data_IF_644828861444
#
_entry.id   IF_644828861444
#
_cell.length_a   1.000
_cell.length_b   1.000
_cell.length_c   1.000
_cell.angle_alpha   90.00
_cell.angle_beta   90.00
_cell.angle_gamma   90.00
#
_symmetry.space_group_name_H-M   'P 1'
#
loop_
_entity.id
_entity.type
_entity.pdbx_description
1 polymer ?
#
# COMPACT_ATOMS: atom_id res chain seq x y z
N UNK A 1 25.82 -37.04 6.24
CA UNK A 1 25.36 -36.08 7.24
C UNK A 1 26.83 -35.37 7.52
N UNK A 2 27.16 -34.46 6.30
CA UNK A 2 28.70 -33.68 6.40
C UNK A 2 28.37 -32.75 7.47
N UNK A 3 29.44 -32.70 8.86
CA UNK A 3 29.92 -31.67 9.66
C UNK A 3 29.93 -30.47 9.22
N UNK A 4 29.69 -29.87 9.40
CA UNK A 4 30.33 -28.17 8.95
C UNK A 4 31.78 -27.94 9.98
N UNK A 5 32.70 -27.55 9.17
CA UNK A 5 33.64 -27.42 10.01
C UNK A 5 34.20 -26.46 11.05
N UNK A 6 34.27 -26.91 12.27
CA UNK A 6 34.59 -25.84 13.26
C UNK A 6 34.79 -24.46 13.30
N UNK A 7 35.79 -24.44 11.91
CA UNK A 7 36.28 -22.66 11.76
C UNK A 7 34.95 -22.00 11.27
N UNK A 8 34.36 -22.49 10.63
CA UNK A 8 33.22 -21.91 9.77
C UNK A 8 32.34 -21.35 10.72
N UNK A 9 31.94 -22.14 11.97
CA UNK A 9 31.00 -22.09 13.11
C UNK A 9 31.49 -20.58 14.02
N UNK A 10 33.29 -20.90 13.92
CA UNK A 10 33.87 -20.10 15.29
C UNK A 10 33.67 -18.51 14.07
N UNK A 11 33.85 -18.41 13.12
CA UNK A 11 33.56 -17.89 12.45
C UNK A 11 32.32 -16.85 11.83
N UNK A 12 31.09 -17.41 12.05
CA UNK A 12 29.69 -16.94 12.20
C UNK A 12 29.44 -16.41 13.41
N UNK A 13 30.07 -17.41 14.00
CA UNK A 13 29.91 -16.85 16.25
C UNK A 13 30.98 -15.20 16.53
N UNK A 14 31.74 -15.22 15.70
CA UNK A 14 32.26 -14.34 15.83
C UNK A 14 31.90 -13.16 14.46
N UNK A 15 30.87 -13.43 13.92
CA UNK A 15 30.48 -12.12 12.72
C UNK A 15 29.58 -11.25 13.89
N UNK A 16 30.05 -10.29 14.08
CA UNK A 16 29.38 -8.78 14.46
C UNK A 16 28.25 -8.22 13.48
N UNK A 17 27.46 -9.23 13.79
CA UNK A 17 25.67 -8.61 13.15
C UNK A 17 25.15 -7.79 13.86
N UNK A 18 25.17 -6.16 13.23
CA UNK A 18 24.76 -4.77 13.52
C UNK A 18 23.31 -4.85 12.91
N UNK A 19 22.40 -4.73 14.49
CA UNK A 19 20.90 -5.05 14.13
C UNK A 19 20.28 -3.89 14.65
N UNK A 20 21.36 -2.71 14.73
CA UNK A 20 20.54 -1.35 15.38
C UNK A 20 19.30 -0.52 14.56
N UNK A 21 19.29 -1.15 12.97
CA UNK A 21 18.77 -0.25 11.97
C UNK A 21 17.83 -1.40 11.66
N UNK A 22 17.66 -2.78 12.05
CA UNK A 22 16.46 -3.40 11.43
C UNK A 22 15.38 -2.93 11.63
N UNK A 23 14.81 -1.99 12.66
CA UNK A 23 13.34 -1.56 12.75
C UNK A 23 13.27 -0.18 11.85
N UNK A 24 14.42 0.26 11.14
CA UNK A 24 14.50 1.11 10.80
C UNK A 24 13.80 0.96 8.87
N UNK A 25 13.83 -0.42 8.68
CA UNK A 25 13.67 -1.12 7.26
C UNK A 25 11.92 -1.66 7.58
N UNK A 26 10.90 -1.50 8.24
CA UNK A 26 9.90 -1.49 8.52
C UNK A 26 8.86 0.30 8.86
N UNK A 27 9.75 0.98 9.14
CA UNK A 27 9.35 2.00 9.00
C UNK A 27 8.78 3.14 8.04
N UNK A 28 8.17 2.72 7.29
CA UNK A 28 7.22 2.80 5.95
C UNK A 28 6.30 4.32 5.73
N UNK A 29 7.05 5.11 4.43
CA UNK A 29 6.15 6.20 5.12
C UNK A 29 5.58 7.02 3.94
N UNK A 30 4.33 7.13 3.55
CA UNK A 30 3.53 7.18 2.85
C UNK A 30 3.06 8.67 2.30
N UNK A 31 2.84 9.07 1.70
CA UNK A 31 2.25 10.70 1.53
C UNK A 31 1.01 9.97 0.28
N UNK A 32 -0.54 10.19 0.76
CA UNK A 32 -1.35 10.05 -0.21
C UNK A 32 -2.44 11.18 -0.60
N UNK A 33 -2.79 11.49 -1.59
CA UNK A 33 -3.60 12.45 -1.71
C UNK A 33 -4.61 11.96 -2.60
N UNK A 34 -5.84 12.74 -2.07
CA UNK A 34 -7.03 11.58 -2.93
C UNK A 34 -8.26 13.29 -3.40
N UNK A 35 -8.84 12.63 -3.94
CA UNK A 35 -10.11 13.85 -4.67
C UNK A 35 -11.22 12.79 -5.04
N UNK A 36 -12.45 13.46 -5.12
CA UNK A 36 -13.47 12.69 -5.77
C UNK A 36 -14.41 13.96 -6.05
N UNK A 37 -15.18 13.47 -7.20
CA UNK A 37 -16.15 14.21 -7.37
C UNK A 37 -17.38 12.77 -7.85
N UNK A 38 -18.97 13.14 -6.98
CA UNK A 38 -19.92 12.33 -7.28
C UNK A 38 -21.15 13.43 -8.00
N UNK A 39 -22.40 12.62 -8.39
CA UNK A 39 -23.56 13.15 -8.96
C UNK A 39 -24.32 11.93 -8.57
N UNK A 40 -25.34 12.88 -7.81
CA UNK A 40 -26.99 11.76 -7.91
C UNK A 40 -28.04 12.56 -8.40
N UNK A 41 -29.07 11.62 -8.92
CA UNK A 41 -29.68 12.21 -10.03
C UNK A 41 -31.19 11.17 -9.64
N UNK A 42 -32.22 11.63 -8.84
CA UNK A 42 -33.09 11.21 -8.74
C UNK A 42 -34.02 10.59 -10.20
N UNK A 43 -34.27 9.21 -10.33
CA UNK A 43 -35.25 9.12 -11.30
C UNK A 43 -36.60 9.10 -10.85
N UNK A 44 -36.76 8.65 -9.58
CA UNK A 44 -38.14 8.24 -9.32
C UNK A 44 -38.19 8.38 -7.53
N UNK A 45 -39.44 9.02 -7.07
CA UNK A 45 -38.87 8.89 -5.57
C UNK A 45 -38.86 7.73 -4.89
N UNK A 46 -38.49 6.56 -5.51
CA UNK A 46 -37.82 5.36 -4.85
C UNK A 46 -36.61 4.78 -5.79
N UNK A 47 -36.03 5.75 -6.98
CA UNK A 47 -34.95 5.18 -7.58
C UNK A 47 -34.01 6.42 -8.27
N UNK A 48 -32.68 6.41 -7.61
CA UNK A 48 -31.63 7.07 -7.92
C UNK A 48 -30.79 6.58 -8.29
N UNK A 49 -29.91 6.95 -9.67
CA UNK A 49 -28.98 7.57 -10.20
C UNK A 49 -27.76 7.71 -9.59
N UNK A 50 -26.30 6.87 -9.31
CA UNK A 50 -25.35 7.19 -8.52
C UNK A 50 -24.58 7.37 -9.78
N UNK A 51 -23.09 8.40 -9.86
CA UNK A 51 -22.11 8.19 -10.49
C UNK A 51 -20.67 9.49 -9.52
N UNK A 52 -19.98 8.76 -9.62
CA UNK A 52 -18.59 8.67 -8.82
C UNK A 52 -17.52 8.75 -9.42
N UNK A 53 -16.67 9.24 -9.27
CA UNK A 53 -15.59 9.65 -10.06
C UNK A 53 -14.53 9.94 -8.72
N UNK A 54 -13.75 9.49 -8.84
CA UNK A 54 -12.09 9.36 -7.98
C UNK A 54 -10.91 9.25 -8.23
N UNK A 55 -10.12 10.19 -7.94
CA UNK A 55 -8.15 9.70 -7.97
C UNK A 55 -7.53 9.66 -6.75
N UNK A 56 -6.49 8.75 -7.13
CA UNK A 56 -5.93 8.39 -5.88
C UNK A 56 -4.55 8.65 -6.33
N UNK A 57 -3.56 9.03 -5.55
CA UNK A 57 -2.00 9.11 -5.62
C UNK A 57 -1.60 9.14 -4.31
N UNK A 58 -0.62 8.09 -4.86
CA UNK A 58 0.23 7.34 -3.53
C UNK A 58 1.95 8.05 -3.78
N UNK A 59 2.40 8.41 -3.40
CA UNK A 59 3.66 8.93 -3.26
C UNK A 59 4.20 7.44 -1.91
N UNK A 60 5.50 6.89 -2.62
CA UNK A 60 6.27 6.34 -1.41
C UNK A 60 7.41 6.92 -1.62
N UNK A 61 7.88 7.35 -0.16
CA UNK A 61 8.87 8.58 0.00
C UNK A 61 9.99 7.55 0.58
N UNK A 62 10.40 6.12 0.57
CA UNK A 62 11.00 5.23 0.69
C UNK A 62 11.36 4.10 -0.07
N UNK A 63 11.09 3.93 -1.11
CA UNK A 63 10.97 2.94 -2.15
C UNK A 63 12.18 1.72 -2.34
N UNK A 64 13.24 2.24 -1.36
CA UNK A 64 14.83 1.45 -1.43
C UNK A 64 14.80 0.01 -0.52
N UNK A 65 13.25 -0.09 -0.28
CA UNK A 65 13.08 -1.25 0.70
C UNK A 65 12.33 -3.06 -0.06
N UNK A 66 11.14 -2.16 -0.54
CA UNK A 66 10.01 -3.38 -1.08
C UNK A 66 9.94 -2.87 -2.34
N UNK A 67 10.87 -1.93 -3.24
CA UNK A 67 10.21 -1.32 -4.58
C UNK A 67 9.39 0.08 -4.39
N UNK A 68 9.64 0.66 -5.67
CA UNK A 68 8.70 1.49 -6.05
C UNK A 68 7.52 1.29 -5.85
N UNK A 69 6.52 1.87 -4.69
CA UNK A 69 5.17 1.63 -4.17
C UNK A 69 4.25 2.74 -4.90
N UNK A 70 4.84 3.72 -5.45
CA UNK A 70 4.02 4.86 -5.77
C UNK A 70 3.29 4.66 -6.96
N UNK A 71 2.10 5.01 -6.98
CA UNK A 71 1.29 4.83 -8.23
C UNK A 71 -0.07 5.44 -7.94
N UNK A 72 -0.97 5.48 -8.86
CA UNK A 72 -2.09 6.01 -9.06
C UNK A 72 -3.25 5.13 -9.65
N UNK A 73 -4.31 5.87 -9.37
CA UNK A 73 -5.50 4.73 -8.98
C UNK A 73 -6.55 5.67 -9.73
N UNK A 74 -7.45 5.65 -11.03
CA UNK A 74 -8.41 6.28 -11.38
C UNK A 74 -9.70 4.91 -11.35
N UNK A 75 -10.54 5.55 -10.25
CA UNK A 75 -11.85 5.13 -10.20
C UNK A 75 -13.09 5.25 -10.80
N UNK A 76 -14.02 4.65 -11.45
CA UNK A 76 -15.42 5.21 -11.58
C UNK A 76 -16.19 4.57 -11.50
N UNK A 77 -17.83 4.93 -10.76
CA UNK A 77 -18.16 4.03 -10.21
C UNK A 77 -19.99 4.55 -10.40
N UNK A 78 -21.15 3.41 -11.35
CA UNK A 78 -22.17 3.76 -11.30
C UNK A 78 -23.21 3.07 -10.74
N UNK A 79 -24.22 3.71 -10.35
CA UNK A 79 -25.19 2.72 -9.27
C UNK A 79 -26.65 2.83 -9.58
N UNK A 80 -27.40 2.24 -9.32
CA UNK A 80 -28.67 2.40 -8.92
C UNK A 80 -28.86 2.21 -7.56
N UNK A 81 -29.86 2.84 -6.85
CA UNK A 81 -30.41 2.75 -5.80
C UNK A 81 -31.80 2.48 -5.40
N UNK A 82 -32.67 2.02 -5.37
CA UNK A 82 -33.78 1.72 -4.67
C UNK A 82 -34.31 1.91 -3.20
N UNK A 83 -35.27 2.70 -3.09
CA UNK A 83 -35.68 2.97 -2.02
C UNK A 83 -37.29 2.14 -1.19
N UNK A 84 -37.21 1.14 -0.84
CA UNK A 84 -38.52 -0.02 0.03
C UNK A 84 -39.10 1.33 0.63
#
# INVERSE_FOLDING_TARGET
>A
MTEVLQEVTDSIAAADYDFSSINQYSDLAYTQFYVSAGAEYMLSPRLSLTLDAAYYDLTDDKGYVYGIETGSLYVIRSGLRIGF
#
